data_IF_521799951784
#
_entry.id   IF_521799951784
#
_cell.length_a   1.000
_cell.length_b   1.000
_cell.length_c   1.000
_cell.angle_alpha   90.00
_cell.angle_beta   90.00
_cell.angle_gamma   90.00
#
_symmetry.space_group_name_H-M   'P 1'
#
loop_
_entity.id
_entity.type
_entity.pdbx_description
1 polymer ?
#
# COMPACT_ATOMS: atom_id res chain seq x y z
N UNK A 1 6.46 -13.75 -13.50
CA UNK A 1 7.47 -13.91 -12.62
C UNK A 1 8.26 -13.00 -11.73
N UNK A 2 7.90 -12.19 -11.57
CA UNK A 2 9.19 -10.94 -11.23
C UNK A 2 8.68 -10.69 -9.41
N UNK A 3 7.04 -10.82 -9.51
CA UNK A 3 6.57 -10.22 -7.69
C UNK A 3 6.71 -11.20 -6.51
N UNK A 4 7.16 -12.70 -6.68
CA UNK A 4 7.32 -13.42 -5.86
C UNK A 4 8.21 -13.27 -4.49
N UNK A 5 9.17 -12.68 -5.27
CA UNK A 5 10.63 -12.21 -3.88
C UNK A 5 10.43 -10.78 -3.01
N UNK A 6 9.19 -9.86 -3.62
CA UNK A 6 9.17 -8.94 -2.36
C UNK A 6 8.10 -9.13 -1.25
N UNK A 7 8.15 -10.59 -1.23
CA UNK A 7 6.55 -11.26 -0.53
C UNK A 7 7.72 -11.91 0.85
N UNK A 8 9.13 -11.38 0.77
CA UNK A 8 9.55 -12.60 2.20
C UNK A 8 10.30 -11.15 3.36
N UNK A 9 10.10 -10.17 2.76
CA UNK A 9 10.65 -8.88 3.93
C UNK A 9 9.63 -8.66 4.70
N UNK A 10 9.66 -8.77 5.98
CA UNK A 10 8.60 -8.89 7.00
C UNK A 10 8.28 -7.21 7.31
N UNK A 11 7.49 -6.11 7.83
CA UNK A 11 6.82 -4.90 8.23
C UNK A 11 8.22 -4.55 8.93
N UNK A 12 8.67 -5.59 9.80
CA UNK A 12 9.96 -5.18 10.96
C UNK A 12 11.43 -4.98 10.06
N UNK A 13 11.79 -6.07 9.02
CA UNK A 13 12.92 -5.74 8.40
C UNK A 13 13.06 -4.00 7.51
N UNK A 14 11.88 -3.77 6.70
CA UNK A 14 11.56 -2.62 6.31
C UNK A 14 12.16 -1.90 6.93
N UNK A 15 11.34 -1.36 8.39
CA UNK A 15 11.57 -0.57 9.54
C UNK A 15 12.90 -0.34 10.28
N UNK A 16 13.75 -1.41 10.09
CA UNK A 16 15.14 -1.41 10.25
C UNK A 16 16.05 -0.67 9.15
N UNK A 17 15.82 -1.40 7.44
CA UNK A 17 16.39 -0.39 6.86
C UNK A 17 16.27 0.74 6.98
N UNK A 18 14.79 1.19 6.84
CA UNK A 18 14.92 2.43 7.02
C UNK A 18 15.22 3.66 7.67
N UNK A 19 15.39 3.05 9.21
CA UNK A 19 15.38 4.14 10.31
C UNK A 19 17.62 3.81 10.83
N UNK A 20 17.69 2.74 9.83
CA UNK A 20 19.29 2.64 9.69
C UNK A 20 19.78 3.67 8.75
N UNK A 21 18.68 3.82 7.45
CA UNK A 21 19.38 4.85 6.55
C UNK A 21 18.77 6.04 7.15
N UNK A 22 18.08 6.66 8.14
CA UNK A 22 18.05 7.97 8.21
C UNK A 22 18.84 8.38 9.88
N UNK A 23 19.10 7.38 10.14
CA UNK A 23 19.82 7.74 11.51
C UNK A 23 21.66 7.78 10.41
N UNK A 24 22.14 7.18 9.59
CA UNK A 24 22.98 7.28 8.72
C UNK A 24 23.23 8.21 7.94
N UNK A 25 22.35 8.97 7.59
CA UNK A 25 21.87 10.10 6.76
C UNK A 25 22.08 11.29 7.83
N UNK A 26 21.47 11.28 8.92
CA UNK A 26 21.49 12.20 10.10
C UNK A 26 23.08 12.04 10.64
N UNK A 27 24.09 11.01 10.73
CA UNK A 27 24.83 11.06 11.42
C UNK A 27 26.17 11.44 10.19
N UNK A 28 25.74 11.85 8.81
CA UNK A 28 26.52 12.30 8.10
C UNK A 28 26.16 14.19 7.87
N UNK A 29 25.19 14.25 8.64
CA UNK A 29 24.31 15.58 8.46
C UNK A 29 25.39 16.18 9.69
N UNK A 30 25.24 15.75 10.95
CA UNK A 30 26.39 15.92 12.07
C UNK A 30 27.66 16.61 12.20
N UNK A 31 28.06 15.05 11.03
CA UNK A 31 29.66 15.22 11.01
C UNK A 31 29.89 16.69 9.87
N UNK A 32 29.03 16.76 9.14
CA UNK A 32 28.95 17.93 8.04
C UNK A 32 29.13 19.83 9.12
N UNK A 33 28.22 19.24 10.27
CA UNK A 33 28.20 20.53 10.82
C UNK A 33 29.26 20.79 11.95
N UNK A 34 29.77 19.76 12.31
CA UNK A 34 30.89 19.50 13.08
C UNK A 34 32.46 19.92 12.77
N UNK A 35 32.52 20.07 11.27
CA UNK A 35 33.69 20.82 10.76
C UNK A 35 33.62 21.07 9.40
N UNK A 36 33.18 22.30 9.20
CA UNK A 36 32.57 23.22 7.46
C UNK A 36 33.95 23.45 6.80
N UNK A 37 35.42 23.59 7.50
CA UNK A 37 36.32 23.56 6.80
C UNK A 37 36.79 22.77 5.98
N UNK A 38 36.41 21.42 6.19
CA UNK A 38 36.85 20.62 5.04
C UNK A 38 36.12 20.55 3.64
N UNK A 39 34.50 21.12 3.85
CA UNK A 39 33.70 20.75 2.86
C UNK A 39 33.90 22.31 2.14
N UNK A 40 34.21 23.08 1.98
CA UNK A 40 34.28 24.22 1.53
C UNK A 40 34.33 24.52 -0.59
N UNK A 41 35.26 23.10 -0.83
CA UNK A 41 34.95 23.00 -2.28
C UNK A 41 33.90 22.00 -2.66
N UNK A 42 32.96 22.71 -3.23
CA UNK A 42 31.32 21.97 -4.18
C UNK A 42 31.68 20.96 -4.47
N UNK A 43 31.14 19.77 -3.88
CA UNK A 43 31.79 18.41 -4.40
C UNK A 43 30.65 18.04 -5.13
N UNK A 44 30.04 17.67 -6.61
CA UNK A 44 29.22 16.96 -7.12
C UNK A 44 28.56 15.90 -6.58
N UNK A 45 29.57 15.24 -6.50
CA UNK A 45 29.40 14.05 -4.64
C UNK A 45 28.34 14.08 -3.55
N UNK A 46 28.46 15.01 -3.13
CA UNK A 46 27.07 15.56 -2.64
C UNK A 46 25.70 15.47 -2.90
N UNK A 47 25.66 15.76 -4.61
CA UNK A 47 24.13 15.31 -5.20
C UNK A 47 23.52 14.29 -5.54
N UNK A 48 24.80 13.47 -5.51
CA UNK A 48 24.55 11.84 -5.89
C UNK A 48 23.67 11.34 -4.98
N UNK A 49 24.28 11.29 -3.63
CA UNK A 49 23.52 10.84 -2.31
C UNK A 49 22.19 11.29 -2.51
N UNK A 50 21.94 12.39 -2.38
CA UNK A 50 20.64 13.30 -2.59
C UNK A 50 19.33 12.92 -3.69
N UNK A 51 20.05 12.44 -4.53
CA UNK A 51 19.23 12.35 -5.69
C UNK A 51 18.55 10.73 -5.21
N UNK A 52 19.78 9.81 -4.63
CA UNK A 52 19.23 8.57 -4.12
C UNK A 52 18.35 8.39 -3.02
N UNK A 53 18.75 9.16 -2.09
CA UNK A 53 17.94 9.41 -0.95
C UNK A 53 16.11 9.68 -1.03
N UNK A 54 16.12 10.86 -2.09
CA UNK A 54 14.78 11.08 -2.73
C UNK A 54 14.71 10.08 -3.66
N UNK A 55 14.78 9.67 -4.13
CA UNK A 55 14.21 8.06 -4.96
C UNK A 55 13.81 7.10 -4.16
N UNK A 56 14.65 6.48 -3.37
CA UNK A 56 14.35 6.15 -2.56
C UNK A 56 13.10 6.14 -1.32
N UNK A 57 13.05 7.30 -1.08
CA UNK A 57 11.87 8.54 -0.18
C UNK A 57 10.59 7.98 -1.04
N UNK A 58 10.72 7.99 -2.54
CA UNK A 58 9.50 7.86 -3.40
C UNK A 58 9.10 6.49 -3.87
N UNK A 59 10.25 5.64 -3.64
CA UNK A 59 9.96 4.41 -3.68
C UNK A 59 9.69 3.53 -2.45
N UNK A 60 9.68 3.88 -1.64
CA UNK A 60 8.94 3.58 -0.23
C UNK A 60 7.87 4.15 0.00
N UNK A 61 7.65 5.01 -0.44
CA UNK A 61 6.10 6.06 -0.39
C UNK A 61 4.76 5.17 -1.45
N UNK A 62 5.46 5.05 -2.66
CA UNK A 62 4.56 4.41 -3.86
C UNK A 62 4.12 3.13 -3.16
N UNK A 63 5.16 2.15 -2.31
CA UNK A 63 5.21 0.47 -1.68
C UNK A 63 4.10 1.02 -1.07
N UNK A 64 4.23 2.12 -0.09
CA UNK A 64 3.18 2.03 0.99
C UNK A 64 2.33 1.87 0.94
N UNK A 65 1.96 3.50 -0.63
CA UNK A 65 0.83 3.47 -0.50
C UNK A 65 0.31 1.91 -1.45
N UNK A 66 0.93 1.42 -2.21
CA UNK A 66 0.18 0.20 -2.46
C UNK A 66 -0.57 -0.93 -1.52
N UNK A 67 0.41 -0.78 -0.20
CA UNK A 67 0.31 -1.49 0.81
C UNK A 67 -1.09 -1.28 1.90
N UNK A 68 -0.95 0.23 1.63
CA UNK A 68 -2.22 0.65 2.69
C UNK A 68 -3.69 0.60 1.87
N UNK A 69 -3.00 0.85 0.47
CA UNK A 69 -4.48 0.92 -0.69
C UNK A 69 -5.28 -0.58 -0.48
N UNK A 70 -4.32 -1.59 -0.54
CA UNK A 70 -4.73 -3.29 -0.47
C UNK A 70 -5.78 -3.22 0.74
N UNK A 71 -7.09 -2.95 0.61
CA UNK A 71 -7.88 -2.94 1.68
C UNK A 71 -8.93 -4.25 1.27
N UNK A 72 -8.86 -5.76 1.71
CA UNK A 72 -9.56 -6.95 1.90
C UNK A 72 -10.91 -7.06 2.49
N UNK A 73 -11.23 -8.27 2.33
CA UNK A 73 -12.99 -8.50 2.55
C UNK A 73 -13.19 -10.00 2.08
N UNK A 74 -13.84 -10.68 3.02
CA UNK A 74 -14.33 -11.52 2.98
C UNK A 74 -15.94 -11.48 2.58
N UNK A 75 -16.37 -12.42 1.97
CA UNK A 75 -17.64 -12.65 2.08
C UNK A 75 -17.99 -13.05 3.34
N UNK A 76 -19.69 -13.15 4.10
CA UNK A 76 -19.77 -13.98 5.38
C UNK A 76 -21.41 -14.35 5.42
N UNK A 77 -21.60 -14.32 4.33
CA UNK A 77 -23.35 -14.42 3.95
C UNK A 77 -23.19 -15.65 2.89
N UNK A 78 -23.75 -16.87 3.10
CA UNK A 78 -23.89 -17.40 2.17
C UNK A 78 -23.92 -17.40 0.58
N UNK A 79 -24.51 -16.06 0.41
CA UNK A 79 -24.86 -15.77 -0.82
C UNK A 79 -24.82 -14.33 -1.12
N UNK A 80 -23.66 -13.30 -1.25
CA UNK A 80 -23.54 -12.44 -0.99
C UNK A 80 -24.20 -12.10 -2.66
N UNK A 81 -25.06 -10.68 -2.86
CA UNK A 81 -25.53 -10.34 -3.57
C UNK A 81 -24.16 -9.12 -4.75
N UNK A 82 -23.87 -9.20 -5.30
CA UNK A 82 -22.80 -8.03 -5.80
C UNK A 82 -23.33 -7.41 -7.21
N UNK A 83 -23.77 -6.23 -6.66
CA UNK A 83 -24.27 -5.00 -8.33
C UNK A 83 -23.76 -4.23 -8.88
N UNK A 84 -24.35 -4.16 -9.77
CA UNK A 84 -23.77 -2.85 -10.90
C UNK A 84 -23.57 -1.56 -10.15
N UNK A 85 -23.91 -0.98 -9.02
CA UNK A 85 -24.29 0.24 -8.89
C UNK A 85 -24.39 0.50 -7.08
N UNK A 86 -23.97 1.56 -6.71
CA UNK A 86 -23.89 1.31 -4.87
C UNK A 86 -25.33 2.09 -4.28
N UNK A 87 -26.20 1.23 -5.25
CA UNK A 87 -27.59 1.26 -4.62
C UNK A 87 -28.30 0.35 -4.75
N UNK A 88 -29.03 -0.24 -3.59
CA UNK A 88 -30.13 -1.47 -3.36
C UNK A 88 -31.11 -1.63 -4.92
N UNK A 89 -31.51 -0.69 -5.49
CA UNK A 89 -31.96 -0.85 -7.12
C UNK A 89 -31.49 -0.96 -7.87
N UNK A 90 -29.75 -1.48 -7.87
CA UNK A 90 -29.10 -1.54 -9.12
C UNK A 90 -29.48 -2.48 -9.42
N UNK A 91 -28.99 -3.16 -10.69
CA UNK A 91 -29.18 -4.48 -11.00
C UNK A 91 -28.21 -5.62 -10.71
N UNK A 92 -28.30 -6.55 -10.49
CA UNK A 92 -27.42 -7.63 -9.96
C UNK A 92 -26.61 -7.94 -10.82
N UNK A 93 -25.31 -8.16 -10.56
CA UNK A 93 -23.60 -8.38 -11.61
C UNK A 93 -23.86 -9.80 -11.49
N UNK A 94 -23.74 -10.22 -9.66
CA UNK A 94 -23.17 -12.08 -9.61
C UNK A 94 -23.84 -12.10 -8.39
N UNK A 95 -23.30 -13.35 -7.89
CA UNK A 95 -23.04 -13.48 -6.85
C UNK A 95 -22.02 -14.47 -6.41
N UNK A 96 -21.94 -14.06 -4.60
CA UNK A 96 -20.35 -14.63 -4.36
C UNK A 96 -20.73 -15.29 -3.28
N UNK A 97 -20.10 -16.56 -2.96
CA UNK A 97 -20.56 -17.34 -1.64
C UNK A 97 -19.30 -17.09 -0.67
N UNK A 98 -20.25 -17.26 0.50
CA UNK A 98 -19.15 -16.99 1.24
C UNK A 98 -17.79 -17.60 1.37
N UNK A 99 -17.29 -16.84 2.42
CA UNK A 99 -15.79 -17.28 1.88
C UNK A 99 -14.41 -16.30 1.03
N UNK A 100 -15.64 -15.87 -0.12
CA UNK A 100 -15.10 -15.36 -1.40
C UNK A 100 -14.15 -14.26 -0.69
N UNK A 101 -12.83 -14.30 -1.28
CA UNK A 101 -11.59 -12.92 -0.82
C UNK A 101 -11.92 -11.93 -1.95
N UNK A 102 -12.30 -10.61 -1.64
CA UNK A 102 -11.99 -9.69 -2.34
C UNK A 102 -11.32 -8.59 -1.93
N UNK A 103 -10.96 -7.88 -3.03
CA UNK A 103 -10.02 -6.85 -2.70
C UNK A 103 -11.13 -5.15 -3.22
N UNK A 104 -11.00 -4.31 -2.08
CA UNK A 104 -11.95 -3.50 -1.97
C UNK A 104 -11.47 -1.93 -2.04
N UNK A 105 -11.69 -1.56 -3.15
CA UNK A 105 -11.37 0.05 -3.81
C UNK A 105 -11.89 1.04 -3.81
N UNK A 106 -13.35 1.06 -3.27
CA UNK A 106 -13.90 2.32 -2.90
C UNK A 106 -15.00 1.61 -2.00
N UNK A 107 -15.71 2.58 -1.31
CA UNK A 107 -17.11 2.92 -0.53
C UNK A 107 -17.98 4.25 -0.38
N UNK A 108 -18.91 3.71 -1.17
CA UNK A 108 -20.14 4.94 -1.20
C UNK A 108 -21.31 4.31 -0.18
N UNK A 109 -21.55 5.23 0.66
CA UNK A 109 -22.73 4.83 1.65
C UNK A 109 -22.70 3.22 2.12
N UNK A 110 -23.59 2.78 2.49
CA UNK A 110 -23.43 1.41 2.94
C UNK A 110 -22.67 0.33 1.65
N UNK A 111 -22.18 0.75 1.09
CA UNK A 111 -21.69 -0.49 -0.41
C UNK A 111 -20.52 -0.17 -0.63
N UNK A 112 -19.49 -1.13 -0.66
CA UNK A 112 -18.21 -1.28 -0.80
C UNK A 112 -18.24 -1.75 -2.89
N UNK A 113 -16.93 -1.05 -3.05
CA UNK A 113 -16.82 -1.39 -4.85
C UNK A 113 -15.65 -2.54 -4.24
N UNK A 114 -15.75 -3.97 -5.02
CA UNK A 114 -15.00 -5.15 -4.73
C UNK A 114 -14.76 -5.45 -6.53
N UNK A 115 -13.56 -6.29 -6.11
CA UNK A 115 -13.25 -6.90 -6.93
C UNK A 115 -12.83 -8.43 -6.83
N UNK A 116 -13.30 -9.86 -7.49
CA UNK A 116 -13.16 -10.84 -7.23
C UNK A 116 -11.36 -11.29 -7.78
N UNK A 117 -10.63 -12.55 -7.51
CA UNK A 117 -9.87 -12.86 -7.45
C UNK A 117 -9.80 -13.79 -8.97
N UNK A 118 -10.98 -13.27 -9.30
CA UNK A 118 -11.56 -13.84 -11.33
C UNK A 118 -11.82 -12.40 -11.84
N UNK A 119 -11.33 -11.70 -11.38
CA UNK A 119 -11.24 -9.93 -11.74
C UNK A 119 -12.53 -9.39 -12.07
N UNK A 120 -13.55 -10.32 -11.71
CA UNK A 120 -14.88 -9.71 -11.60
C UNK A 120 -15.14 -8.65 -10.66
N UNK A 121 -15.97 -7.10 -11.04
CA UNK A 121 -16.02 -5.75 -10.25
C UNK A 121 -17.63 -6.08 -9.94
N UNK A 122 -17.49 -5.25 -9.16
CA UNK A 122 -19.17 -4.90 -8.80
C UNK A 122 -19.35 -4.00 -7.16
N UNK A 123 -20.65 -3.97 -6.83
CA UNK A 123 -20.56 -3.26 -5.83
C UNK A 123 -21.71 -4.12 -4.65
N UNK A 124 -20.67 -3.99 -3.33
CA UNK A 124 -21.55 -5.45 -2.94
C UNK A 124 -22.02 -4.43 -1.12
N UNK A 125 -23.38 -4.96 -0.69
CA UNK A 125 -23.28 -4.13 0.92
C UNK A 125 -22.17 -4.62 2.07
N UNK A 126 -21.97 -3.52 2.53
CA UNK A 126 -21.09 -3.68 3.45
C UNK A 126 -21.19 -4.69 5.20
N UNK A 127 -22.93 -4.83 5.06
CA UNK A 127 -23.02 -5.52 6.06
C UNK A 127 -23.09 -7.63 5.43
N UNK A 128 -22.94 -7.64 4.11
CA UNK A 128 -22.28 -9.02 3.78
C UNK A 128 -20.96 -9.51 3.87
N UNK A 129 -20.03 -8.20 4.51
CA UNK A 129 -18.10 -8.58 4.22
C UNK A 129 -17.94 -8.29 5.59
N UNK A 130 -16.83 -8.87 5.92
CA UNK A 130 -15.86 -8.50 6.59
C UNK A 130 -14.27 -8.37 6.13
N UNK A 131 -14.23 -6.97 6.37
CA UNK A 131 -13.31 -6.07 5.90
C UNK A 131 -11.88 -6.56 7.52
N UNK A 132 -11.00 -7.14 6.61
CA UNK A 132 -9.66 -7.79 6.74
C UNK A 132 -8.74 -5.89 7.04
N UNK A 133 -8.85 -6.29 8.33
CA UNK A 133 -7.38 -4.75 8.77
C UNK A 133 -6.18 -5.34 8.93
N UNK A 134 -5.67 -5.01 8.06
CA UNK A 134 -4.24 -4.60 8.14
C UNK A 134 -3.50 -4.96 9.97
#
# INVERSE_FOLDING_TARGET
>A
MRQRWLRRLSIGEWTTIASAAVTLWLLLLTTKQLKPDLFATRPLWIRLPAVGAVAGASLLALAAADHFLDRRAFVITPMAVVRNGPLEESPESFKAPDGTELRVHDRKGGFLEIETGLGQKGWIHSGNVELLNP
#
